data_IF_096177319440
#
_entry.id   IF_096177319440
#
_cell.length_a   1.000
_cell.length_b   1.000
_cell.length_c   1.000
_cell.angle_alpha   90.00
_cell.angle_beta   90.00
_cell.angle_gamma   90.00
#
_symmetry.space_group_name_H-M   'P 1'
#
loop_
_entity.id
_entity.type
_entity.pdbx_description
1 polymer ?
#
# COMPACT_ATOMS: atom_id res chain seq x y z
N UNK A 1 50.54 -19.33 21.68
CA UNK A 1 49.89 -18.41 21.09
C UNK A 1 48.62 -18.61 20.96
N UNK A 2 47.84 -17.45 22.08
CA UNK A 2 46.43 -17.48 21.94
C UNK A 2 45.67 -16.19 21.21
N UNK A 3 45.20 -16.85 20.26
CA UNK A 3 44.68 -15.53 19.11
C UNK A 3 43.13 -15.73 20.02
N UNK A 4 42.45 -14.84 20.55
CA UNK A 4 41.27 -14.30 21.29
C UNK A 4 40.60 -13.33 20.08
N UNK A 5 40.32 -13.85 18.80
CA UNK A 5 39.17 -13.40 18.22
C UNK A 5 38.44 -12.72 18.86
N UNK A 6 38.08 -11.29 18.76
CA UNK A 6 36.49 -10.55 19.72
C UNK A 6 35.93 -10.62 18.61
N UNK A 7 34.74 -11.32 18.35
CA UNK A 7 34.01 -11.22 17.44
C UNK A 7 32.73 -9.57 18.13
N UNK A 8 32.98 -8.84 17.94
CA UNK A 8 32.46 -7.92 17.62
C UNK A 8 31.06 -7.80 17.38
N UNK A 9 29.68 -7.43 17.94
CA UNK A 9 28.88 -7.61 17.18
C UNK A 9 28.42 -6.33 16.58
N UNK A 10 28.76 -6.59 15.34
CA UNK A 10 27.90 -5.32 14.44
C UNK A 10 26.41 -5.47 14.24
N UNK A 11 26.08 -4.40 15.56
CA UNK A 11 24.72 -3.90 15.98
C UNK A 11 24.34 -3.41 14.47
N UNK A 12 23.32 -4.15 13.64
CA UNK A 12 22.93 -3.45 12.88
C UNK A 12 21.42 -2.82 12.97
N UNK A 13 22.05 -1.19 12.93
CA UNK A 13 21.20 -0.37 13.20
C UNK A 13 19.90 -0.63 12.05
N UNK A 14 19.12 -1.22 12.69
CA UNK A 14 17.84 -1.13 11.47
C UNK A 14 17.22 0.18 11.75
N UNK A 15 17.17 1.68 10.90
CA UNK A 15 16.52 2.35 10.73
C UNK A 15 15.07 2.55 10.19
N UNK A 16 14.26 2.68 10.66
CA UNK A 16 12.92 2.45 10.05
C UNK A 16 12.99 3.67 8.75
N UNK A 17 13.21 3.00 7.72
CA UNK A 17 12.67 3.75 6.49
C UNK A 17 11.64 4.30 6.45
N UNK A 18 11.35 5.67 6.85
CA UNK A 18 10.56 6.16 6.43
C UNK A 18 9.38 5.99 5.11
N UNK A 19 8.24 4.93 5.57
CA UNK A 19 7.78 5.22 4.59
C UNK A 19 7.33 6.04 3.64
N UNK A 20 7.78 6.59 2.87
CA UNK A 20 7.34 7.63 2.17
C UNK A 20 5.57 7.52 2.00
N UNK A 21 4.35 8.05 2.97
CA UNK A 21 3.05 7.70 2.51
C UNK A 21 2.61 8.28 1.15
N UNK A 22 2.77 7.43 0.34
CA UNK A 22 2.38 7.30 -0.75
C UNK A 22 0.62 7.97 -0.90
N UNK A 23 0.08 8.92 -1.33
CA UNK A 23 -1.13 9.27 -0.87
C UNK A 23 -1.64 8.47 -2.55
N UNK A 24 -2.75 7.80 -2.15
CA UNK A 24 -3.90 7.38 -3.33
C UNK A 24 -5.56 7.59 -3.65
N UNK A 25 -5.73 7.80 -4.32
CA UNK A 25 -7.71 7.77 -5.03
C UNK A 25 -7.88 6.49 -5.39
N UNK A 26 -8.36 5.67 -4.24
CA UNK A 26 -9.87 4.66 -5.06
C UNK A 26 -11.34 5.26 -5.29
N UNK A 27 -10.93 5.16 -6.69
CA UNK A 27 -11.96 5.31 -7.65
C UNK A 27 -13.42 4.16 -8.07
N UNK A 28 -14.20 4.37 -7.12
CA UNK A 28 -15.10 3.17 -7.29
C UNK A 28 -16.32 3.88 -8.17
N UNK A 29 -17.04 2.81 -8.99
CA UNK A 29 -18.29 2.98 -9.92
C UNK A 29 -19.10 1.80 -10.04
N UNK A 30 -20.30 2.41 -9.97
CA UNK A 30 -21.48 1.51 -10.20
C UNK A 30 -22.02 1.98 -11.19
N UNK A 31 -22.56 0.85 -12.07
CA UNK A 31 -23.48 1.35 -13.36
C UNK A 31 -24.72 2.03 -12.80
N UNK A 32 -25.19 3.35 -13.49
CA UNK A 32 -26.12 4.20 -12.79
C UNK A 32 -26.41 4.94 -11.81
N UNK A 33 -25.23 4.69 -11.22
CA UNK A 33 -25.14 5.47 -9.51
C UNK A 33 -24.11 6.19 -9.19
N UNK A 34 -23.00 6.58 -10.33
CA UNK A 34 -22.20 7.45 -10.21
C UNK A 34 -20.82 7.32 -9.76
N UNK A 35 -19.61 7.81 -9.38
CA UNK A 35 -18.85 7.50 -9.25
C UNK A 35 -18.26 8.29 -7.49
N UNK A 36 -17.45 7.56 -6.83
CA UNK A 36 -17.21 8.03 -5.51
C UNK A 36 -15.45 7.60 -5.33
N UNK A 37 -15.05 8.51 -4.33
CA UNK A 37 -13.39 8.53 -4.08
C UNK A 37 -13.11 8.73 -3.11
N UNK A 38 -12.64 7.89 -2.72
CA UNK A 38 -12.21 7.99 -1.45
C UNK A 38 -10.46 8.16 -1.69
N UNK A 39 -9.47 8.62 -0.10
CA UNK A 39 -8.83 8.89 -0.21
C UNK A 39 -7.50 7.57 1.12
N UNK A 40 -6.69 6.79 0.15
CA UNK A 40 -6.28 5.75 0.67
C UNK A 40 -4.53 6.41 0.59
N UNK A 41 -3.82 5.68 1.77
CA UNK A 41 -2.63 5.78 1.86
C UNK A 41 -1.42 4.59 1.35
N UNK A 42 -1.74 3.78 1.42
CA UNK A 42 -1.57 2.57 0.75
C UNK A 42 -2.00 2.32 -1.05
N UNK A 43 -1.24 1.46 -1.49
CA UNK A 43 -1.42 1.32 -2.88
C UNK A 43 -2.34 0.32 -2.62
N UNK A 44 -1.29 -1.00 -1.75
CA UNK A 44 -1.71 -2.55 -1.41
C UNK A 44 -3.42 -2.23 -1.22
N UNK A 45 -3.83 -1.84 -0.13
CA UNK A 45 -5.17 -1.73 0.18
C UNK A 45 -5.81 -1.11 -0.51
N UNK A 46 -5.50 0.33 -1.43
CA UNK A 46 -6.33 0.50 -2.31
C UNK A 46 -6.76 -0.43 -3.81
N UNK A 47 -6.12 -1.47 -3.90
CA UNK A 47 -6.23 -2.52 -5.08
C UNK A 47 -6.93 -3.47 -4.73
N UNK A 48 -6.54 -3.72 -2.79
CA UNK A 48 -7.64 -4.91 -2.37
C UNK A 48 -9.07 -4.24 -2.62
N UNK A 49 -9.46 -3.32 -1.79
CA UNK A 49 -10.39 -2.83 -1.87
C UNK A 49 -11.01 -2.53 -3.17
N UNK A 50 -10.45 -1.99 -3.88
CA UNK A 50 -10.68 -2.02 -5.31
C UNK A 50 -11.34 -3.57 -6.23
N UNK A 51 -10.46 -4.34 -5.82
CA UNK A 51 -11.10 -5.92 -6.46
C UNK A 51 -12.32 -6.10 -5.90
N UNK A 52 -12.33 -5.88 -4.56
CA UNK A 52 -13.25 -6.72 -3.59
C UNK A 52 -14.92 -5.93 -3.98
N UNK A 53 -14.64 -4.79 -4.47
CA UNK A 53 -16.10 -4.21 -4.72
C UNK A 53 -16.69 -4.35 -6.07
N UNK A 54 -15.63 -4.62 -7.12
CA UNK A 54 -16.09 -5.50 -8.71
C UNK A 54 -16.28 -6.23 -8.48
N UNK A 55 -16.23 -7.43 -7.20
CA UNK A 55 -16.16 -8.59 -7.45
C UNK A 55 -17.64 -8.66 -6.65
N UNK A 56 -18.34 -7.77 -6.22
CA UNK A 56 -19.62 -7.64 -5.52
C UNK A 56 -20.18 -8.08 -6.80
N UNK A 57 -19.81 -7.10 -7.78
CA UNK A 57 -21.52 -6.86 -8.85
C UNK A 57 -20.24 -6.95 -10.50
N UNK A 58 -20.90 -7.43 -11.02
CA UNK A 58 -19.81 -7.57 -12.81
C UNK A 58 -20.38 -5.76 -13.41
N UNK A 59 -20.98 -5.17 -12.51
CA UNK A 59 -21.61 -3.58 -13.22
C UNK A 59 -20.85 -2.60 -12.00
N UNK A 60 -19.77 -3.41 -10.94
CA UNK A 60 -19.03 -2.39 -10.23
C UNK A 60 -17.14 -2.63 -10.70
N UNK A 61 -17.09 -1.17 -10.74
CA UNK A 61 -15.27 -1.09 -11.18
C UNK A 61 -14.78 0.06 -10.48
N UNK A 62 -13.64 -0.05 -10.70
CA UNK A 62 -12.52 0.58 -9.84
C UNK A 62 -11.56 1.25 -10.40
N UNK A 63 -10.71 2.00 -10.26
CA UNK A 63 -9.15 2.35 -10.25
C UNK A 63 -8.70 2.76 -9.24
N UNK A 64 -7.36 3.11 -8.78
CA UNK A 64 -6.69 2.89 -8.00
C UNK A 64 -5.44 3.70 -8.61
N UNK A 65 -5.31 5.33 -8.30
CA UNK A 65 -4.74 6.36 -8.64
C UNK A 65 -3.64 7.28 -7.75
N UNK A 66 -2.55 6.82 -8.57
CA UNK A 66 -1.65 7.66 -7.16
C UNK A 66 -1.36 9.46 -7.16
N UNK A 67 -1.58 10.25 -6.22
CA UNK A 67 -1.89 11.30 -5.90
C UNK A 67 -0.29 11.91 -5.97
N UNK A 68 -0.16 12.70 -7.11
CA UNK A 68 0.98 13.52 -7.17
C UNK A 68 0.80 14.78 -6.62
#
# INVERSE_FOLDING_TARGET
MKTLLLLSPIVFFVLPTAVLSENYYLILTKRGTGLERIEMDNKEDCDQLGKQWSEVSGSHTYACLQIE
#
